data_IF_095681987606
#
_entry.id   IF_095681987606
#
_cell.length_a   1.000
_cell.length_b   1.000
_cell.length_c   1.000
_cell.angle_alpha   90.00
_cell.angle_beta   90.00
_cell.angle_gamma   90.00
#
_symmetry.space_group_name_H-M   'P 1'
#
loop_
_entity.id
_entity.type
_entity.pdbx_description
1 polymer ?
#
# COMPACT_ATOMS: atom_id res chain seq x y z
N UNK A 1 -9.28 4.49 -9.37
CA UNK A 1 -9.69 6.40 -9.06
C UNK A 1 -9.31 7.53 -8.89
N UNK A 2 -8.31 6.68 -7.50
CA UNK A 2 -7.16 7.47 -6.48
C UNK A 2 -6.19 8.56 -7.41
N UNK A 3 -5.30 7.70 -8.00
CA UNK A 3 -4.45 8.18 -9.07
C UNK A 3 -4.88 8.86 -10.53
N UNK A 4 -6.18 8.09 -11.18
CA UNK A 4 -5.96 8.94 -12.01
C UNK A 4 -7.01 9.90 -12.41
N UNK A 5 -7.88 10.24 -11.00
CA UNK A 5 -8.94 11.34 -11.35
C UNK A 5 -8.96 12.20 -9.99
N UNK A 6 -7.76 11.98 -9.28
CA UNK A 6 -7.39 12.66 -7.88
C UNK A 6 -8.48 12.43 -7.47
N UNK A 7 -9.43 11.82 -7.26
CA UNK A 7 -10.50 11.51 -6.66
C UNK A 7 -10.10 10.28 -5.02
N UNK A 8 -10.18 10.72 -3.53
CA UNK A 8 -10.23 9.65 -3.03
C UNK A 8 -11.84 9.37 -2.39
N UNK A 9 -11.86 8.12 -1.77
CA UNK A 9 -12.77 7.41 -1.59
C UNK A 9 -13.13 7.10 0.20
N UNK A 10 -12.07 7.30 0.57
CA UNK A 10 -11.69 6.45 2.28
C UNK A 10 -11.49 4.75 1.72
N UNK A 11 -10.48 5.29 0.53
CA UNK A 11 -10.07 3.58 0.43
C UNK A 11 -11.57 2.63 -0.83
N UNK A 12 -11.59 1.51 -0.83
CA UNK A 12 -12.54 0.83 -1.44
C UNK A 12 -13.55 0.51 -0.64
N UNK A 13 -13.20 0.37 1.08
CA UNK A 13 -14.21 -0.06 2.11
C UNK A 13 -15.15 1.28 2.39
N UNK A 14 -14.77 2.36 2.18
CA UNK A 14 -15.24 3.42 2.11
C UNK A 14 -16.56 3.60 1.75
N UNK A 15 -16.24 3.32 -0.15
CA UNK A 15 -17.22 2.74 -0.89
C UNK A 15 -18.15 1.58 -0.72
N UNK A 16 -17.99 1.14 -0.01
CA UNK A 16 -18.39 -0.30 0.08
C UNK A 16 -18.99 -0.28 1.14
N UNK A 17 -18.78 0.82 2.46
CA UNK A 17 -19.96 0.67 3.55
C UNK A 17 -20.88 1.89 2.90
N UNK A 18 -20.78 3.02 2.23
CA UNK A 18 -21.82 3.77 1.81
C UNK A 18 -22.87 2.63 0.84
N UNK A 19 -22.42 2.14 -0.15
CA UNK A 19 -22.74 1.49 -0.92
C UNK A 19 -23.99 0.31 -0.14
N UNK A 20 -23.75 -0.08 0.95
CA UNK A 20 -24.75 -1.10 2.48
C UNK A 20 -25.47 -0.02 2.74
N UNK A 21 -25.13 0.82 2.89
CA UNK A 21 -25.94 2.03 3.64
C UNK A 21 -27.11 3.08 2.52
N UNK A 22 -26.78 2.63 1.59
CA UNK A 22 -27.95 3.30 0.82
C UNK A 22 -29.58 3.08 1.00
N UNK A 23 -29.75 1.86 1.85
CA UNK A 23 -30.74 1.20 2.02
C UNK A 23 -31.55 2.70 2.95
N UNK A 24 -30.89 3.38 3.96
CA UNK A 24 -30.97 4.11 4.72
C UNK A 24 -29.66 5.46 4.75
N UNK A 25 -30.69 6.30 3.77
CA UNK A 25 -29.85 7.68 3.69
C UNK A 25 -29.50 8.77 4.96
N UNK A 26 -30.26 8.54 6.05
CA UNK A 26 -29.47 9.02 7.53
C UNK A 26 -28.19 8.84 8.00
N UNK A 27 -28.03 7.03 8.03
CA UNK A 27 -26.34 6.56 7.88
C UNK A 27 -25.28 7.50 7.22
N UNK A 28 -25.84 7.64 5.69
CA UNK A 28 -24.82 8.13 4.94
C UNK A 28 -24.61 9.66 5.64
N UNK A 29 -25.77 10.39 5.44
CA UNK A 29 -25.63 11.87 6.43
C UNK A 29 -25.10 11.89 7.21
N UNK A 30 -24.70 10.79 8.91
CA UNK A 30 -24.23 10.92 9.46
C UNK A 30 -22.76 10.49 9.57
N UNK A 31 -22.35 9.44 8.96
CA UNK A 31 -20.85 9.48 8.78
C UNK A 31 -19.87 10.10 7.76
N UNK A 32 -21.04 11.20 6.70
CA UNK A 32 -20.79 12.10 6.14
C UNK A 32 -20.09 13.38 6.99
N UNK A 33 -21.28 13.63 8.00
CA UNK A 33 -21.42 14.76 9.10
C UNK A 33 -19.78 14.65 10.05
N UNK A 34 -20.05 13.34 10.15
CA UNK A 34 -19.28 12.72 11.71
C UNK A 34 -17.70 13.22 10.93
N UNK A 35 -17.82 12.60 9.62
CA UNK A 35 -16.37 13.00 8.77
C UNK A 35 -15.75 14.38 9.13
N UNK A 36 -17.06 15.14 8.80
CA UNK A 36 -17.05 16.60 8.31
C UNK A 36 -16.42 17.35 9.61
N UNK A 37 -16.87 16.69 11.05
CA UNK A 37 -16.84 17.10 12.04
C UNK A 37 -15.57 16.68 12.73
N UNK A 38 -14.88 15.74 12.75
CA UNK A 38 -13.48 14.79 13.11
C UNK A 38 -12.44 15.95 12.11
N UNK A 39 -12.75 15.82 10.56
CA UNK A 39 -11.75 16.89 10.01
C UNK A 39 -11.32 17.91 10.25
N UNK A 40 -12.79 18.66 11.10
CA UNK A 40 -12.62 19.95 11.55
C UNK A 40 -11.97 20.02 12.69
N UNK A 41 -12.16 19.22 13.47
CA UNK A 41 -11.42 19.10 14.65
C UNK A 41 -10.53 18.80 14.88
N UNK A 42 -9.99 17.81 14.24
CA UNK A 42 -8.39 17.62 14.34
C UNK A 42 -7.34 18.45 13.44
N UNK A 43 -7.94 18.79 11.93
CA UNK A 43 -7.42 19.82 11.59
C UNK A 43 -7.29 22.08 11.77
N UNK A 44 -8.65 21.72 12.33
CA UNK A 44 -8.45 23.41 12.86
C UNK A 44 -8.06 23.60 14.26
N UNK A 45 -8.27 22.36 15.42
CA UNK A 45 -8.52 22.68 16.92
C UNK A 45 -7.16 21.76 17.15
N UNK A 46 -6.69 20.31 16.92
CA UNK A 46 -5.56 19.64 17.54
C UNK A 46 -3.93 19.73 16.51
N UNK A 47 -4.42 19.63 15.21
CA UNK A 47 -3.05 20.07 14.24
C UNK A 47 -2.69 21.48 15.01
N UNK A 48 -3.06 22.65 15.48
CA UNK A 48 -2.06 23.83 15.82
C UNK A 48 -1.40 23.40 17.36
N UNK A 49 -1.92 22.85 17.93
CA UNK A 49 -1.77 22.79 19.56
C UNK A 49 -0.98 21.22 19.95
N UNK A 50 -1.11 20.21 18.71
CA UNK A 50 -0.25 19.01 18.99
C UNK A 50 1.01 18.51 17.90
N UNK A 51 1.62 18.17 17.81
CA UNK A 51 2.81 17.62 17.21
C UNK A 51 2.18 16.45 16.24
N UNK A 52 1.38 16.47 15.33
CA UNK A 52 0.20 15.46 15.03
C UNK A 52 1.09 14.93 13.95
N UNK A 53 2.31 14.44 13.40
CA UNK A 53 2.52 13.93 11.98
C UNK A 53 2.34 12.60 11.45
N UNK A 54 2.62 12.57 10.67
CA UNK A 54 2.83 11.16 9.89
C UNK A 54 1.41 10.07 10.32
N UNK A 55 1.86 9.02 10.84
CA UNK A 55 0.60 7.91 11.82
C UNK A 55 -0.03 8.23 12.97
N UNK A 56 0.43 9.09 13.42
CA UNK A 56 -0.14 9.84 14.66
C UNK A 56 -1.31 10.33 14.25
N UNK A 57 -1.16 11.35 13.43
CA UNK A 57 -2.17 11.93 12.44
C UNK A 57 -3.71 11.19 12.38
N UNK A 58 -3.13 10.00 11.78
CA UNK A 58 -4.35 9.09 11.35
C UNK A 58 -4.82 8.13 12.37
N UNK A 59 -3.78 7.87 13.64
CA UNK A 59 -5.00 7.46 14.62
C UNK A 59 -5.72 7.93 15.77
N UNK A 60 -5.31 9.51 15.71
CA UNK A 60 -6.14 10.64 16.28
C UNK A 60 -7.08 10.82 15.51
N UNK A 61 -7.67 10.50 14.08
CA UNK A 61 -9.02 10.82 13.67
C UNK A 61 -9.30 9.41 13.46
N UNK A 62 -8.69 8.32 13.66
CA UNK A 62 -10.29 7.07 14.15
C UNK A 62 -10.19 7.24 15.39
N UNK A 63 -9.50 7.74 16.33
CA UNK A 63 -10.01 7.83 17.97
C UNK A 63 -10.87 8.70 18.03
N UNK A 64 -10.77 10.20 17.07
CA UNK A 64 -11.67 10.94 17.41
C UNK A 64 -13.01 10.76 17.08
N UNK A 65 -13.09 10.72 15.91
CA UNK A 65 -14.45 9.47 15.35
C UNK A 65 -15.02 8.69 16.06
N UNK A 66 -14.31 7.69 16.63
CA UNK A 66 -14.73 6.80 17.51
C UNK A 66 -15.76 7.21 18.42
N UNK A 67 -14.88 8.25 19.06
CA UNK A 67 -15.26 9.18 20.39
C UNK A 67 -16.96 9.87 20.08
N UNK A 68 -16.72 10.17 19.14
CA UNK A 68 -17.82 11.00 18.43
C UNK A 68 -18.91 10.46 18.03
N UNK A 69 -18.66 8.98 17.10
CA UNK A 69 -19.79 8.20 17.36
C UNK A 69 -20.53 7.70 18.17
N UNK A 70 -19.50 7.41 19.24
CA UNK A 70 -19.95 6.59 20.64
C UNK A 70 -20.55 7.79 21.44
N UNK A 71 -20.41 9.20 21.58
CA UNK A 71 -21.24 10.21 21.94
C UNK A 71 -22.35 10.77 21.16
N UNK A 72 -22.45 10.32 19.97
CA UNK A 72 -23.65 10.50 19.28
C UNK A 72 -24.70 9.34 19.37
N UNK A 73 -24.02 7.96 19.68
CA UNK A 73 -24.84 6.72 19.71
C UNK A 73 -25.78 7.03 20.99
N UNK A 74 -25.08 7.64 22.04
CA UNK A 74 -25.57 7.70 23.84
C UNK A 74 -26.59 9.42 23.70
N UNK A 75 -26.35 10.36 23.19
CA UNK A 75 -27.02 11.58 23.08
C UNK A 75 -27.67 12.00 22.06
N UNK A 76 -27.66 10.77 21.04
CA UNK A 76 -28.47 10.91 19.80
C UNK A 76 -30.02 10.30 20.09
N UNK A 77 -30.36 9.46 21.23
CA UNK A 77 -31.17 9.04 21.70
C UNK A 77 -32.02 8.99 22.59
N UNK A 78 -31.76 10.45 23.89
CA UNK A 78 -31.65 11.18 24.77
C UNK A 78 -32.20 12.52 24.42
N UNK A 79 -31.07 13.24 23.33
CA UNK A 79 -31.32 14.77 23.09
C UNK A 79 -32.23 15.39 21.67
N UNK A 80 -31.60 14.39 20.62
CA UNK A 80 -32.51 14.77 19.59
C UNK A 80 -33.65 14.03 19.06
N UNK A 81 -34.68 13.37 20.01
CA UNK A 81 -35.58 12.56 19.30
C UNK A 81 -35.32 11.91 18.17
N UNK A 82 -34.36 11.72 17.85
CA UNK A 82 -34.78 11.29 16.37
C UNK A 82 -33.93 9.67 16.82
N UNK A 83 -34.58 8.75 16.07
CA UNK A 83 -34.67 7.72 16.60
C UNK A 83 -33.09 6.67 15.91
N UNK A 84 -32.46 7.20 16.22
CA UNK A 84 -30.87 6.56 15.74
C UNK A 84 -30.95 5.23 16.02
N UNK A 85 -31.17 4.69 17.42
CA UNK A 85 -31.34 3.51 17.91
C UNK A 85 -31.67 2.45 16.87
N UNK A 86 -32.77 2.94 15.95
CA UNK A 86 -33.93 2.00 15.21
C UNK A 86 -32.80 1.68 13.97
N UNK A 87 -32.36 2.67 13.54
CA UNK A 87 -31.00 2.65 12.38
C UNK A 87 -29.78 1.62 12.90
N UNK A 88 -29.74 1.79 13.71
CA UNK A 88 -28.04 1.21 14.36
C UNK A 88 -28.30 -0.32 14.80
N UNK A 89 -29.53 -1.18 14.64
CA UNK A 89 -29.57 -2.07 15.50
C UNK A 89 -29.04 -3.64 15.01
N UNK A 90 -27.98 -3.45 13.80
CA UNK A 90 -27.49 -4.39 13.32
C UNK A 90 -26.10 -4.30 13.78
N UNK A 91 -25.84 -5.41 15.05
CA UNK A 91 -24.35 -5.20 15.52
C UNK A 91 -23.40 -5.42 15.30
N UNK A 92 -23.25 -6.59 14.10
CA UNK A 92 -21.91 -6.09 13.32
C UNK A 92 -21.65 -5.01 12.18
N UNK A 93 -22.80 -3.86 11.99
CA UNK A 93 -21.94 -2.71 11.25
C UNK A 93 -22.31 -1.44 12.18
N UNK A 94 -22.34 -2.22 13.44
CA UNK A 94 -21.73 -0.88 14.51
C UNK A 94 -20.79 -0.77 14.51
N UNK A 95 -19.49 -1.32 14.49
CA UNK A 95 -18.19 -0.49 14.48
C UNK A 95 -17.82 0.12 12.98
N UNK A 96 -18.70 -0.19 11.94
CA UNK A 96 -18.78 0.83 10.53
C UNK A 96 -18.57 2.15 10.89
N UNK A 97 -19.68 2.76 11.75
CA UNK A 97 -19.71 3.94 11.41
C UNK A 97 -18.47 4.33 12.42
N UNK A 98 -17.63 3.52 13.66
CA UNK A 98 -16.85 4.49 14.11
C UNK A 98 -15.80 4.51 13.26
N UNK A 99 -15.09 3.20 12.05
CA UNK A 99 -14.14 3.96 11.67
C UNK A 99 -13.86 4.74 10.50
N UNK A 100 -15.35 4.64 9.40
CA UNK A 100 -15.85 5.21 8.48
C UNK A 100 -15.51 6.88 8.77
N UNK A 101 -15.87 7.62 9.44
CA UNK A 101 -16.13 9.10 9.40
C UNK A 101 -14.02 8.85 9.62
N UNK A 102 -13.40 8.40 10.66
CA UNK A 102 -12.24 8.66 10.96
C UNK A 102 -11.37 8.60 8.69
N UNK A 103 -11.51 7.44 8.83
CA UNK A 103 -11.46 7.25 7.11
C UNK A 103 -11.04 8.01 6.26
N UNK A 104 -12.68 8.59 6.26
CA UNK A 104 -12.93 9.49 5.16
C UNK A 104 -12.52 11.05 5.34
N UNK A 105 -12.50 11.45 7.23
CA UNK A 105 -11.34 12.49 7.55
C UNK A 105 -10.34 12.75 7.08
N UNK A 106 -9.20 11.60 6.90
CA UNK A 106 -8.07 11.21 6.94
C UNK A 106 -8.13 11.76 5.10
N UNK A 107 -8.90 10.99 4.47
CA UNK A 107 -9.00 11.62 3.14
C UNK A 107 -9.01 12.62 2.57
N UNK A 108 -10.16 13.16 3.11
CA UNK A 108 -10.35 15.06 2.87
C UNK A 108 -9.13 15.79 2.98
N UNK A 109 -8.32 15.49 4.23
CA UNK A 109 -7.09 15.92 4.71
C UNK A 109 -6.15 16.09 3.60
N UNK A 110 -5.72 14.88 2.94
CA UNK A 110 -4.80 14.53 2.01
C UNK A 110 -5.03 14.84 0.46
N UNK A 111 -6.26 15.12 0.80
CA UNK A 111 -6.89 16.19 -1.02
C UNK A 111 -7.61 17.38 -0.57
N UNK A 112 -8.87 16.66 -0.94
CA UNK A 112 -9.74 17.97 -0.25
C UNK A 112 -11.50 17.42 0.15
N UNK A 113 -12.12 17.86 0.40
CA UNK A 113 -13.51 17.42 1.11
C UNK A 113 -14.45 16.74 -0.30
N UNK A 114 -14.25 17.89 -1.21
CA UNK A 114 -15.29 17.93 -2.37
C UNK A 114 -14.50 16.95 -3.44
N UNK A 115 -13.46 16.60 -3.36
CA UNK A 115 -12.92 15.61 -3.95
C UNK A 115 -13.62 14.17 -3.41
N UNK A 116 -13.44 14.21 -2.36
CA UNK A 116 -13.59 13.21 -1.44
C UNK A 116 -14.79 12.87 -1.48
N UNK A 117 -16.06 13.77 -1.33
CA UNK A 117 -17.38 13.62 -1.67
C UNK A 117 -17.23 12.44 -3.06
N UNK A 118 -16.94 13.56 -3.56
CA UNK A 118 -17.07 13.19 -5.20
C UNK A 118 -16.47 11.78 -5.76
N UNK A 119 -15.00 11.49 -4.99
CA UNK A 119 -14.37 10.14 -5.46
C UNK A 119 -15.70 9.01 -4.67
N UNK A 120 -15.89 9.30 -3.53
CA UNK A 120 -16.93 8.32 -2.57
C UNK A 120 -18.55 8.20 -3.33
N UNK A 121 -19.55 9.24 -3.93
CA UNK A 121 -20.51 8.74 -4.54
C UNK A 121 -19.73 8.15 -5.70
N UNK A 122 -19.20 8.35 -6.40
CA UNK A 122 -18.61 7.23 -7.84
C UNK A 122 -18.52 6.12 -7.50
N UNK A 123 -17.77 6.08 -6.49
CA UNK A 123 -17.26 4.14 -5.99
C UNK A 123 -18.23 3.66 -5.57
N UNK A 124 -19.02 4.75 -4.89
CA UNK A 124 -20.30 3.95 -4.00
C UNK A 124 -21.15 3.55 -5.54
N UNK A 125 -21.98 4.30 -6.24
CA UNK A 125 -22.69 4.14 -7.04
C UNK A 125 -21.65 2.98 -8.04
N UNK A 126 -20.50 2.93 -8.11
CA UNK A 126 -20.41 1.67 -8.68
C UNK A 126 -20.64 0.16 -8.86
N UNK A 127 -20.19 0.36 -7.03
CA UNK A 127 -20.32 -1.02 -6.03
C UNK A 127 -21.75 -1.25 -5.96
N UNK A 128 -22.85 -0.28 -5.65
CA UNK A 128 -23.96 -0.72 -5.88
C UNK A 128 -24.81 -1.02 -7.17
N UNK A 129 -24.10 -0.44 -8.19
CA UNK A 129 -24.58 -0.88 -9.63
C UNK A 129 -24.18 -2.53 -9.85
N UNK A 130 -22.82 -3.03 -9.35
CA UNK A 130 -22.31 -4.28 -9.48
C UNK A 130 -22.96 -5.08 -8.38
N UNK A 131 -23.28 -5.05 -7.52
CA UNK A 131 -23.73 -5.55 -6.34
C UNK A 131 -24.88 -6.16 -6.89
N UNK A 132 -26.19 -5.44 -7.75
CA UNK A 132 -27.27 -5.43 -7.31
C UNK A 132 -27.23 -6.10 -9.19
N UNK A 133 -26.54 -6.00 -10.23
CA UNK A 133 -26.38 -6.82 -11.36
C UNK A 133 -26.19 -8.16 -10.70
N UNK A 134 -24.82 -8.19 -10.12
CA UNK A 134 -24.34 -9.56 -9.73
C UNK A 134 -25.65 -10.47 -8.99
N UNK A 135 -26.00 -10.00 -7.73
CA UNK A 135 -27.46 -10.18 -6.78
C UNK A 135 -28.57 -11.00 -7.94
N UNK A 136 -28.81 -9.69 -8.86
CA UNK A 136 -30.17 -10.53 -10.02
C UNK A 136 -29.41 -11.53 -10.96
N UNK A 137 -28.28 -11.62 -11.39
CA UNK A 137 -27.46 -12.41 -11.68
C UNK A 137 -27.72 -14.02 -11.14
N UNK A 138 -27.42 -13.72 -10.03
CA UNK A 138 -27.61 -15.18 -9.33
C UNK A 138 -28.95 -15.78 -9.35
N UNK A 139 -30.11 -14.74 -8.97
CA UNK A 139 -31.07 -15.51 -8.21
C UNK A 139 -32.34 -15.15 -9.77
N UNK A 140 -31.42 -14.79 -11.26
CA UNK A 140 -32.33 -14.85 -12.20
C UNK A 140 -33.48 -14.17 -12.26
N UNK A 141 -32.93 -12.75 -11.77
CA UNK A 141 -34.22 -11.93 -11.93
C UNK A 141 -33.94 -11.26 -13.13
N UNK A 142 -35.59 -10.48 -13.62
CA UNK A 142 -35.35 -9.70 -14.72
C UNK A 142 -35.14 -8.59 -14.67
N UNK A 143 -33.30 -8.12 -15.02
CA UNK A 143 -33.27 -6.95 -14.63
C UNK A 143 -33.51 -5.98 -15.69
N UNK A 144 -33.83 -4.83 -15.50
CA UNK A 144 -33.57 -3.50 -16.05
C UNK A 144 -32.34 -3.13 -16.62
N UNK A 145 -32.82 -3.08 -18.01
CA UNK A 145 -31.40 -3.09 -19.20
C UNK A 145 -30.55 -1.74 -18.60
N UNK A 146 -31.28 -1.14 -18.17
CA UNK A 146 -30.92 0.70 -17.84
C UNK A 146 -29.52 0.22 -15.96
N UNK A 147 -29.52 -0.81 -15.89
CA UNK A 147 -28.57 -1.04 -14.15
C UNK A 147 -27.49 -1.91 -15.08
N UNK A 148 -27.68 -2.71 -15.82
CA UNK A 148 -26.54 -3.24 -16.30
C UNK A 148 -25.83 -2.37 -17.35
N UNK A 149 -26.51 -1.81 -18.00
CA UNK A 149 -25.37 -0.44 -18.89
C UNK A 149 -25.45 0.77 -18.25
N UNK A 150 -25.51 0.91 -16.70
CA UNK A 150 -24.71 1.63 -16.06
C UNK A 150 -23.91 1.08 -15.00
N UNK A 151 -23.79 0.14 -15.28
CA UNK A 151 -22.80 -0.46 -14.32
C UNK A 151 -21.52 -0.76 -15.16
N UNK A 152 -21.98 -1.22 -16.70
CA UNK A 152 -20.87 -1.21 -17.89
C UNK A 152 -20.48 0.22 -18.04
N UNK A 153 -21.02 1.17 -18.25
CA UNK A 153 -20.52 2.67 -18.02
C UNK A 153 -19.63 3.25 -17.27
N UNK A 154 -19.58 2.79 -16.00
CA UNK A 154 -19.48 2.99 -14.57
C UNK A 154 -18.06 2.47 -14.30
N UNK A 155 -17.85 1.45 -15.00
CA UNK A 155 -17.10 0.52 -15.08
C UNK A 155 -15.98 1.10 -16.31
N UNK A 156 -16.34 0.76 -17.41
CA UNK A 156 -15.53 1.88 -18.18
C UNK A 156 -15.00 2.86 -18.16
N UNK A 157 -15.83 3.86 -17.42
CA UNK A 157 -15.31 5.33 -16.60
C UNK A 157 -14.22 5.27 -15.69
N UNK A 158 -14.42 4.35 -14.91
CA UNK A 158 -13.75 4.54 -13.76
C UNK A 158 -12.42 3.59 -14.00
N UNK A 159 -12.49 2.66 -14.88
CA UNK A 159 -11.35 1.63 -15.50
C UNK A 159 -10.81 2.45 -16.48
N UNK A 160 -10.92 2.91 -17.61
CA UNK A 160 -10.78 3.92 -18.89
C UNK A 160 -9.14 4.10 -18.90
N UNK A 161 -8.26 4.67 -17.52
CA UNK A 161 -6.80 4.88 -18.04
C UNK A 161 -6.08 3.56 -18.19
N UNK A 162 -6.76 2.41 -17.53
CA UNK A 162 -6.05 1.29 -16.76
C UNK A 162 -6.27 0.13 -17.98
N UNK A 163 -7.18 0.56 -19.12
CA UNK A 163 -8.13 -0.05 -20.19
C UNK A 163 -6.86 0.47 -21.33
N UNK A 164 -7.02 1.78 -21.24
CA UNK A 164 -5.97 2.48 -22.31
C UNK A 164 -4.17 2.51 -22.26
N UNK A 165 -3.61 2.48 -21.01
CA UNK A 165 -2.25 2.93 -20.93
C UNK A 165 -2.32 1.11 -20.66
N UNK A 166 -2.23 0.05 -20.45
CA UNK A 166 -2.07 -1.35 -20.41
C UNK A 166 -1.62 -1.89 -21.55
N UNK A 167 -2.42 -1.78 -22.49
CA UNK A 167 -2.23 -2.85 -23.73
C UNK A 167 -0.83 -2.22 -24.73
N UNK A 168 -0.91 -0.59 -24.49
CA UNK A 168 0.10 0.26 -24.87
C UNK A 168 1.58 0.07 -24.43
N UNK A 169 1.40 -0.07 -23.03
CA UNK A 169 2.95 -0.88 -21.92
C UNK A 169 3.30 -1.84 -23.05
N UNK A 170 2.04 -2.89 -22.37
CA UNK A 170 2.36 -4.57 -23.33
C UNK A 170 3.24 -4.33 -24.58
N UNK A 171 2.24 -3.94 -25.60
CA UNK A 171 2.35 -3.89 -26.77
C UNK A 171 4.24 -3.28 -26.98
N UNK A 172 4.58 -2.58 -25.77
CA UNK A 172 5.74 -1.49 -26.35
C UNK A 172 6.97 -3.00 -25.75
N UNK A 173 6.61 -2.87 -24.41
CA UNK A 173 7.17 -3.94 -23.94
C UNK A 173 7.61 -5.68 -24.65
N UNK A 174 6.63 -6.23 -25.49
CA UNK A 174 6.69 -7.16 -26.40
C UNK A 174 7.27 -6.90 -27.76
N UNK A 175 7.48 -5.36 -28.14
CA UNK A 175 7.89 -5.13 -28.95
C UNK A 175 9.29 -4.80 -28.66
N UNK A 176 9.50 -4.56 -27.94
CA UNK A 176 11.30 -4.43 -26.74
C UNK A 176 11.83 -5.70 -26.89
N UNK A 177 11.06 -6.43 -26.03
CA UNK A 177 11.44 -7.86 -26.31
C UNK A 177 12.14 -9.13 -27.96
N UNK A 178 10.90 -8.57 -28.58
CA UNK A 178 11.50 -9.12 -29.70
C UNK A 178 12.68 -8.42 -30.78
N UNK A 179 12.69 -7.50 -30.23
CA UNK A 179 13.88 -6.49 -30.90
C UNK A 179 15.38 -6.86 -30.10
N UNK A 180 15.23 -7.30 -28.94
CA UNK A 180 16.15 -7.83 -28.16
C UNK A 180 16.88 -9.50 -28.51
N UNK A 181 15.78 -10.11 -29.26
CA UNK A 181 15.85 -11.09 -29.65
C UNK A 181 16.46 -10.83 -31.02
N UNK A 182 16.24 -10.18 -31.74
CA UNK A 182 16.49 -10.09 -33.24
C UNK A 182 18.06 -9.69 -33.37
N UNK A 183 18.00 -8.89 -32.21
CA UNK A 183 20.05 -8.41 -32.01
C UNK A 183 20.70 -9.35 -31.21
N UNK A 184 20.31 -10.74 -30.76
CA UNK A 184 20.98 -11.63 -29.77
C UNK A 184 21.39 -12.10 -31.32
N UNK A 185 23.29 -12.06 -31.83
CA UNK A 185 23.51 -13.10 -32.38
C UNK A 185 23.54 -14.15 -32.31
N UNK A 186 23.39 -15.08 -33.66
CA UNK A 186 23.29 -16.25 -33.37
C UNK A 186 24.72 -16.85 -33.02
N UNK A 187 24.66 -17.08 -31.87
CA UNK A 187 25.49 -17.85 -31.08
C UNK A 187 25.38 -19.22 -31.64
N UNK A 188 25.68 -19.51 -32.30
CA UNK A 188 25.92 -20.36 -33.28
C UNK A 188 27.34 -20.93 -32.04
N UNK A 189 26.66 -22.11 -31.34
CA UNK A 189 26.76 -23.16 -30.17
C UNK A 189 28.18 -23.77 -30.77
N UNK A 190 29.33 -22.71 -30.56
CA UNK A 190 30.54 -23.30 -31.10
C UNK A 190 30.56 -24.81 -30.06
N UNK A 191 30.42 -25.77 -30.29
CA UNK A 191 31.02 -26.69 -29.44
C UNK A 191 32.06 -26.72 -29.38
N UNK A 192 32.57 -26.38 -28.01
CA UNK A 192 33.77 -26.21 -27.29
C UNK A 192 34.35 -27.46 -27.24
N UNK A 193 34.23 -28.33 -28.38
CA UNK A 193 34.72 -29.77 -28.17
C UNK A 193 36.55 -30.01 -27.53
N UNK A 194 37.05 -29.01 -26.96
CA UNK A 194 38.26 -29.13 -26.66
C UNK A 194 38.42 -28.92 -24.58
N UNK A 195 37.49 -28.97 -24.23
CA UNK A 195 37.27 -28.38 -22.49
C UNK A 195 37.39 -29.71 -22.03
N UNK A 196 37.31 -31.03 -22.42
CA UNK A 196 37.40 -32.08 -21.32
C UNK A 196 38.63 -32.36 -21.24
N UNK A 197 40.01 -32.02 -20.92
CA UNK A 197 41.25 -32.12 -20.81
C UNK A 197 42.04 -31.06 -19.89
N UNK A 198 41.06 -30.12 -19.35
CA UNK A 198 42.39 -29.09 -18.84
C UNK A 198 42.17 -28.55 -17.87
N UNK A 199 41.34 -29.48 -16.83
CA UNK A 199 41.46 -29.22 -15.22
C UNK A 199 42.18 -30.26 -14.52
N UNK A 200 43.07 -29.78 -13.99
CA UNK A 200 43.32 -30.84 -12.42
C UNK A 200 44.67 -29.86 -12.35
N UNK A 201 44.85 -28.64 -12.74
CA UNK A 201 45.74 -27.51 -12.04
C UNK A 201 45.24 -26.18 -11.39
N UNK A 202 44.29 -26.25 -10.82
CA UNK A 202 43.30 -24.91 -10.07
C UNK A 202 42.85 -25.06 -8.28
N UNK A 203 43.13 -26.44 -8.01
CA UNK A 203 43.01 -26.97 -7.06
C UNK A 203 43.70 -26.95 -6.14
N UNK A 204 44.88 -26.15 -6.53
CA UNK A 204 46.06 -25.46 -5.40
C UNK A 204 45.88 -24.32 -4.79
N UNK A 205 45.87 -23.44 -5.10
CA UNK A 205 45.44 -22.06 -5.17
C UNK A 205 44.46 -21.08 -4.39
N UNK A 206 43.45 -21.76 -3.90
CA UNK A 206 42.28 -21.16 -3.01
C UNK A 206 42.23 -21.99 -1.66
N UNK A 207 43.21 -22.54 -0.95
CA UNK A 207 43.23 -23.19 0.32
C UNK A 207 43.73 -22.39 1.46
N UNK A 208 43.51 -21.16 1.39
CA UNK A 208 44.60 -19.55 2.19
C UNK A 208 43.31 -18.62 2.38
N UNK A 209 42.13 -19.25 2.05
CA UNK A 209 40.99 -17.88 2.34
C UNK A 209 39.85 -18.19 2.67
N UNK A 210 39.16 -19.55 3.74
CA UNK A 210 38.13 -19.35 3.89
C UNK A 210 37.83 -19.61 5.00
N UNK A 211 38.47 -19.02 6.55
CA UNK A 211 37.21 -19.57 7.39
C UNK A 211 36.12 -19.49 7.25
N UNK A 212 35.49 -20.04 7.09
CA UNK A 212 33.79 -20.62 6.91
C UNK A 212 33.41 -20.71 8.11
N UNK A 213 32.67 -19.62 8.80
CA UNK A 213 31.84 -20.44 9.98
C UNK A 213 30.99 -21.43 9.54
N UNK A 214 30.78 -22.88 9.84
CA UNK A 214 29.70 -23.56 9.87
C UNK A 214 28.50 -23.28 10.10
N UNK A 215 27.65 -22.82 8.72
CA UNK A 215 25.81 -22.65 9.04
C UNK A 215 25.37 -21.12 8.14
N UNK A 216 26.45 -20.66 7.69
CA UNK A 216 26.46 -19.30 6.98
C UNK A 216 26.57 -19.42 5.68
N UNK A 217 25.51 -19.29 4.84
CA UNK A 217 25.95 -19.30 3.19
C UNK A 217 26.14 -18.14 2.50
N UNK A 218 27.21 -17.72 2.81
CA UNK A 218 27.75 -16.42 1.94
C UNK A 218 27.69 -16.59 0.36
N UNK A 219 26.65 -15.96 0.21
CA UNK A 219 25.91 -15.90 -1.14
C UNK A 219 27.31 -15.03 -1.56
N UNK A 220 28.14 -15.21 -2.55
CA UNK A 220 29.12 -13.71 -2.85
C UNK A 220 28.53 -13.53 -4.22
N UNK A 221 27.76 -12.42 -4.13
CA UNK A 221 27.42 -11.39 -5.09
C UNK A 221 28.83 -11.51 -6.16
N UNK A 222 28.04 -11.62 -7.17
CA UNK A 222 28.62 -11.25 -8.70
C UNK A 222 28.55 -9.89 -8.58
N UNK A 223 30.02 -9.21 -9.24
CA UNK A 223 30.29 -7.19 -9.01
C UNK A 223 28.66 -6.80 -9.88
N UNK A 224 28.32 -7.87 -11.05
CA UNK A 224 27.32 -7.31 -11.82
C UNK A 224 26.28 -7.61 -11.04
N UNK A 225 25.80 -8.26 -9.77
CA UNK A 225 24.31 -8.42 -9.41
C UNK A 225 24.44 -7.38 -7.76
N UNK A 226 25.69 -7.12 -7.26
CA UNK A 226 25.52 -6.07 -6.76
C UNK A 226 25.40 -4.65 -7.51
N UNK A 227 26.24 -4.28 -8.51
CA UNK A 227 25.59 -3.10 -9.15
C UNK A 227 24.30 -2.76 -9.74
N UNK A 228 23.17 -4.20 -10.28
CA UNK A 228 21.69 -4.10 -10.72
C UNK A 228 20.95 -3.86 -9.06
N UNK A 229 21.51 -4.34 -8.59
CA UNK A 229 20.82 -4.33 -6.86
C UNK A 229 20.77 -2.51 -6.38
N UNK A 230 22.43 -2.12 -6.59
CA UNK A 230 22.35 -0.96 -6.46
C UNK A 230 21.40 0.21 -7.09
N UNK A 231 21.73 -0.10 -8.21
CA UNK A 231 20.66 0.80 -9.51
C UNK A 231 19.43 0.56 -8.89
N UNK A 232 18.59 -0.04 -8.37
CA UNK A 232 17.60 -0.33 -7.66
C UNK A 232 16.81 0.08 -6.26
N UNK A 233 18.20 -0.41 -5.43
CA UNK A 233 18.04 0.76 -4.30
C UNK A 233 19.18 1.14 -3.61
N UNK A 234 19.16 2.75 -4.33
CA UNK A 234 20.43 3.45 -4.57
C UNK A 234 20.01 4.00 -2.63
N UNK A 235 19.33 4.57 -1.83
CA UNK A 235 19.62 4.67 -0.56
C UNK A 235 19.87 3.71 0.47
N UNK A 236 19.56 2.20 -0.18
CA UNK A 236 20.20 1.03 0.98
C UNK A 236 21.72 0.98 0.50
N UNK A 237 21.78 1.30 -0.54
CA UNK A 237 23.46 0.82 -1.07
C UNK A 237 24.36 1.54 -0.68
N UNK A 238 23.95 3.07 -0.26
CA UNK A 238 24.45 4.36 0.18
C UNK A 238 24.63 3.73 1.69
N UNK A 239 23.52 3.44 2.35
CA UNK A 239 24.02 3.49 3.66
C UNK A 239 24.47 2.17 3.92
N UNK A 240 24.78 0.54 3.03
CA UNK A 240 25.67 -0.30 2.84
C UNK A 240 27.13 -0.38 2.58
N UNK A 241 27.16 0.97 1.68
CA UNK A 241 28.60 1.49 1.48
C UNK A 241 29.45 2.15 2.84
N UNK A 242 28.39 3.09 3.50
CA UNK A 242 28.69 4.00 4.64
C UNK A 242 29.21 2.97 6.10
N UNK A 243 28.19 1.96 6.16
CA UNK A 243 28.28 0.69 7.21
C UNK A 243 29.86 -0.23 6.74
N UNK A 244 29.93 -0.22 5.55
CA UNK A 244 31.36 -1.46 5.18
C UNK A 244 32.75 -0.40 5.32
N UNK A 245 32.40 0.93 4.91
CA UNK A 245 33.47 2.23 5.13
C UNK A 245 34.17 1.93 6.71
N UNK A 246 33.03 2.17 7.17
CA UNK A 246 32.90 2.02 8.72
C UNK A 246 33.83 0.84 9.67
N UNK A 247 33.21 -0.50 8.94
CA UNK A 247 33.56 -1.18 9.24
C UNK A 247 35.14 -1.54 8.77
N UNK A 248 35.39 -0.77 7.66
CA UNK A 248 37.23 -1.36 7.16
C UNK A 248 37.56 -0.44 7.79
N UNK A 249 37.40 1.00 8.07
CA UNK A 249 37.93 2.07 8.87
C UNK A 249 38.62 1.76 10.46
N UNK A 250 37.60 0.86 11.11
CA UNK A 250 37.98 0.56 11.94
C UNK A 250 39.21 -0.26 12.53
N UNK A 251 40.24 0.33 13.37
CA UNK A 251 42.13 -0.65 13.53
C UNK A 251 41.09 -2.10 13.94
N UNK A 252 42.45 -2.74 13.22
CA UNK A 252 42.37 -4.27 13.75
C UNK A 252 42.65 -5.00 14.93
N UNK A 253 43.37 -4.13 15.54
CA UNK A 253 43.86 -4.53 16.68
C UNK A 253 42.49 -3.98 18.05
N UNK A 254 41.64 -3.85 17.41
CA UNK A 254 40.36 -3.39 18.64
C UNK A 254 39.81 -4.84 19.31
N UNK A 255 39.82 -5.50 19.80
CA UNK A 255 39.24 -6.56 20.34
C UNK A 255 37.94 -6.57 19.93
N UNK A 256 37.14 -7.36 18.86
CA UNK A 256 36.15 -7.77 18.68
C UNK A 256 35.31 -7.39 20.36
N UNK A 257 34.37 -6.99 20.30
CA UNK A 257 33.31 -7.39 21.69
C UNK A 257 32.78 -8.98 21.67
N UNK A 258 32.95 -9.59 22.73
CA UNK A 258 32.67 -10.90 22.92
C UNK A 258 31.41 -10.88 22.23
N UNK A 259 30.65 -11.71 21.58
CA UNK A 259 29.26 -12.16 21.30
C UNK A 259 28.27 -12.20 22.64
N UNK A 260 27.58 -11.05 22.68
CA UNK A 260 26.88 -10.84 24.03
C UNK A 260 25.68 -12.15 23.15
N UNK A 261 25.99 -12.85 24.84
CA UNK A 261 25.07 -13.82 24.37
C UNK A 261 23.47 -13.39 24.05
N UNK A 262 23.07 -13.48 22.74
CA UNK A 262 21.92 -13.22 22.42
C UNK A 262 20.96 -13.88 23.32
N UNK A 263 20.17 -13.48 24.16
CA UNK A 263 18.96 -14.36 24.65
C UNK A 263 18.09 -14.12 23.79
N UNK A 264 17.66 -15.90 23.33
CA UNK A 264 16.60 -15.92 22.48
C UNK A 264 15.43 -15.61 22.80
N UNK A 265 15.26 -14.27 23.14
CA UNK A 265 13.78 -14.07 23.12
C UNK A 265 12.63 -14.64 21.74
N UNK A 266 12.13 -14.87 21.30
CA UNK A 266 11.35 -15.50 20.27
C UNK A 266 10.56 -14.51 19.10
N UNK A 267 10.48 -13.53 20.20
CA UNK A 267 9.71 -11.84 19.31
C UNK A 267 10.59 -11.13 18.36
N UNK A 268 11.41 -11.19 17.92
CA UNK A 268 12.64 -10.48 17.59
C UNK A 268 12.63 -10.27 15.92
N UNK A 269 12.54 -11.49 15.45
CA UNK A 269 12.82 -11.80 14.10
C UNK A 269 11.53 -11.45 13.00
N UNK A 270 10.33 -10.88 13.83
CA UNK A 270 9.42 -10.08 12.59
C UNK A 270 9.48 -8.55 12.47
N UNK A 271 10.03 -7.86 13.25
CA UNK A 271 10.54 -6.28 13.46
C UNK A 271 11.21 -5.52 12.70
N UNK A 272 12.28 -6.60 12.22
CA UNK A 272 13.10 -5.76 11.36
C UNK A 272 13.14 -5.98 9.83
N UNK A 273 12.43 -6.69 9.21
CA UNK A 273 11.97 -6.66 7.98
C UNK A 273 11.11 -5.81 7.16
N UNK A 274 10.37 -4.84 7.86
CA UNK A 274 9.58 -3.91 7.48
C UNK A 274 9.97 -2.44 7.38
N UNK A 275 11.07 -2.30 7.91
CA UNK A 275 11.36 -0.71 8.52
C UNK A 275 12.37 0.22 7.62
N UNK A 276 13.21 -1.14 6.91
CA UNK A 276 14.25 -0.09 6.49
C UNK A 276 13.69 0.76 4.98
N UNK A 277 12.87 0.65 5.07
CA UNK A 277 12.24 1.35 3.15
C UNK A 277 11.64 2.74 3.61
N UNK A 278 11.79 3.78 3.23
CA UNK A 278 11.19 4.96 3.41
C UNK A 278 11.06 5.91 4.26
N UNK A 279 12.23 7.02 4.81
CA UNK A 279 12.21 8.00 4.40
C UNK A 279 13.40 8.46 3.93
N UNK A 280 13.79 8.97 3.19
CA UNK A 280 14.05 10.40 2.88
C UNK A 280 13.70 11.17 1.71
N UNK A 281 13.05 12.38 1.68
CA UNK A 281 12.08 13.49 0.52
C UNK A 281 14.12 14.36 0.37
N UNK A 282 13.82 15.19 -0.52
CA UNK A 282 13.31 16.54 -0.75
C UNK A 282 12.91 17.14 -2.00
N UNK A 283 11.84 17.56 -1.72
CA UNK A 283 11.16 18.33 -3.06
C UNK A 283 12.43 19.67 -3.53
N UNK A 284 12.12 20.14 -4.68
CA UNK A 284 12.67 21.66 -4.98
C UNK A 284 11.65 22.10 -6.32
N UNK A 285 11.16 23.41 -6.17
CA UNK A 285 10.61 24.61 -7.02
C UNK A 285 10.28 24.52 -7.91
N UNK A 286 8.44 24.41 -8.36
CA UNK A 286 8.36 26.28 -8.91
C UNK A 286 6.54 26.31 -8.66
#
# INVERSE_FOLDING_TARGET
>A
VATNYGLRAGGFVGAAFVAVFTADPWQIALAIGGAVVTYVLVTMLLMPRLILFGRRKFATMLMLSSLLTWTTLWFGDEVLSISVSNHMRVSSLALTPLFLPGLLANDMQRTSPRRVLLGLALAAAFVLATTWWMYATVHRLDEPLAVRFMSIVLFAFIFWPQLTTRPRARAAALAARARQWSRRPARVPVVALDAFYAQPLLTAAASTAAVVMPGVAVVAWSTHGYQQWRERHRAEAFDAERWLEAELAQPADRPRPAPVARSTSPNHSRALDRFSRFELTPAASR
#
